data_IF_562539162940
#
_entry.id   IF_562539162940
#
_cell.length_a   1.000
_cell.length_b   1.000
_cell.length_c   1.000
_cell.angle_alpha   90.00
_cell.angle_beta   90.00
_cell.angle_gamma   90.00
#
_symmetry.space_group_name_H-M   'P 1'
#
loop_
_entity.id
_entity.type
_entity.pdbx_description
1 polymer ?
#
# COMPACT_ATOMS: atom_id res chain seq x y z
N UNK A 1 -13.78 -19.16 -37.46
CA UNK A 1 -14.42 -18.51 -36.06
C UNK A 1 -13.44 -16.96 -35.48
N UNK A 2 -13.99 -16.31 -36.00
CA UNK A 2 -13.01 -15.12 -35.88
C UNK A 2 -12.93 -15.16 -34.06
N UNK A 3 -11.45 -14.33 -33.81
CA UNK A 3 -10.95 -14.08 -32.53
C UNK A 3 -11.14 -13.12 -31.81
N UNK A 4 -11.92 -13.17 -31.17
CA UNK A 4 -12.42 -12.19 -29.91
C UNK A 4 -11.57 -11.64 -29.17
N UNK A 5 -10.04 -11.90 -29.40
CA UNK A 5 -9.15 -11.10 -28.95
C UNK A 5 -9.40 -9.25 -28.88
N UNK A 6 -10.75 -9.07 -28.06
CA UNK A 6 -11.32 -7.54 -28.21
C UNK A 6 -10.26 -7.02 -26.80
N UNK A 7 -9.52 -6.20 -27.89
CA UNK A 7 -8.46 -5.26 -26.76
C UNK A 7 -9.37 -4.50 -26.39
N UNK A 8 -9.84 -4.15 -25.03
CA UNK A 8 -10.44 -3.00 -24.39
C UNK A 8 -10.17 -1.50 -25.28
N UNK A 9 -10.80 -0.69 -24.94
CA UNK A 9 -10.76 0.82 -26.02
C UNK A 9 -9.55 1.51 -24.83
N UNK A 10 -8.09 2.37 -25.05
CA UNK A 10 -7.58 2.83 -24.46
C UNK A 10 -8.39 3.93 -23.23
N UNK A 11 -8.20 3.71 -22.06
CA UNK A 11 -8.69 4.87 -21.34
C UNK A 11 -7.78 4.91 -20.48
N UNK A 12 -7.02 6.50 -20.41
CA UNK A 12 -6.08 6.71 -19.23
C UNK A 12 -4.88 6.24 -19.35
N UNK A 13 -4.02 5.30 -20.63
CA UNK A 13 -2.95 5.28 -21.00
C UNK A 13 -2.82 3.28 -20.26
N UNK A 14 -3.66 3.17 -20.03
CA UNK A 14 -3.82 1.97 -19.90
C UNK A 14 -4.78 1.04 -20.96
N UNK A 15 -3.95 -0.03 -21.58
CA UNK A 15 -4.59 -1.21 -22.34
C UNK A 15 -4.93 -1.98 -21.96
N UNK A 16 -6.20 -2.73 -21.53
CA UNK A 16 -6.99 -3.67 -21.42
C UNK A 16 -6.33 -5.04 -22.33
N UNK A 17 -5.70 -5.84 -22.31
CA UNK A 17 -5.38 -7.10 -22.50
C UNK A 17 -6.26 -7.83 -22.92
N UNK A 18 -7.70 -7.55 -21.84
CA UNK A 18 -8.72 -8.49 -22.02
C UNK A 18 -9.65 -7.62 -20.77
N UNK A 19 -10.77 -7.25 -21.71
CA UNK A 19 -11.95 -6.87 -21.25
C UNK A 19 -13.50 -7.57 -20.86
N UNK A 20 -14.02 -6.73 -19.56
CA UNK A 20 -15.45 -7.65 -19.37
C UNK A 20 -16.14 -7.63 -20.94
N UNK A 21 -17.00 -8.48 -21.21
CA UNK A 21 -18.18 -8.52 -21.60
C UNK A 21 -19.40 -8.17 -20.62
N UNK A 22 -19.49 -7.81 -19.86
CA UNK A 22 -20.49 -7.62 -18.69
C UNK A 22 -21.32 -6.16 -19.08
N UNK A 23 -22.76 -6.40 -19.85
CA UNK A 23 -23.38 -5.11 -19.53
C UNK A 23 -23.39 -3.86 -18.23
N UNK A 24 -23.14 -2.86 -18.17
CA UNK A 24 -23.38 -2.09 -17.14
C UNK A 24 -24.49 -1.78 -16.43
N UNK A 25 -25.06 -2.25 -15.51
CA UNK A 25 -26.41 -1.82 -14.88
C UNK A 25 -26.28 -0.90 -13.96
N UNK A 26 -26.30 0.58 -14.67
CA UNK A 26 -26.40 1.70 -13.65
C UNK A 26 -26.99 2.05 -12.87
N UNK A 27 -27.97 1.26 -12.05
CA UNK A 27 -28.64 1.31 -10.85
C UNK A 27 -27.70 0.38 -9.85
N UNK A 28 -27.32 -0.56 -9.98
CA UNK A 28 -26.32 -1.57 -9.48
C UNK A 28 -25.51 -0.86 -9.20
N UNK A 29 -24.47 -0.02 -10.59
CA UNK A 29 -23.55 0.20 -9.73
C UNK A 29 -23.78 1.86 -8.76
N UNK A 30 -24.95 2.56 -8.72
CA UNK A 30 -25.07 3.47 -8.13
C UNK A 30 -25.49 3.02 -6.42
N UNK A 31 -25.65 1.48 -6.39
CA UNK A 31 -26.29 1.19 -4.81
C UNK A 31 -24.78 0.56 -4.23
N UNK A 32 -23.97 0.09 -5.28
CA UNK A 32 -22.61 -1.32 -4.49
C UNK A 32 -21.30 -0.08 -4.92
N UNK A 33 -21.49 0.35 -5.61
CA UNK A 33 -19.90 1.02 -6.01
C UNK A 33 -19.63 2.61 -5.62
N UNK A 34 -18.83 1.51 -4.18
CA UNK A 34 -18.29 2.51 -3.41
C UNK A 34 -17.27 3.72 -3.85
N UNK A 35 -16.81 3.41 -4.39
CA UNK A 35 -15.90 4.57 -5.25
C UNK A 35 -16.43 5.42 -6.24
N UNK A 36 -17.75 5.16 -6.20
CA UNK A 36 -18.62 6.57 -7.05
C UNK A 36 -19.13 6.89 -6.24
N UNK A 37 -19.70 6.70 -4.95
CA UNK A 37 -19.84 7.61 -4.02
C UNK A 37 -19.09 8.43 -2.96
N UNK A 38 -18.21 8.40 -3.44
CA UNK A 38 -16.75 9.26 -2.52
C UNK A 38 -16.63 10.27 -4.05
N UNK A 39 -16.39 9.57 -5.69
CA UNK A 39 -16.27 10.96 -6.16
C UNK A 39 -17.16 11.30 -6.60
N UNK A 40 -18.54 11.21 -6.51
CA UNK A 40 -20.00 12.20 -6.36
C UNK A 40 -19.61 13.04 -5.57
N UNK A 41 -19.42 12.84 -3.85
CA UNK A 41 -19.76 13.63 -3.07
C UNK A 41 -18.47 14.52 -3.19
N UNK A 42 -17.31 14.03 -3.64
CA UNK A 42 -16.44 15.08 -4.19
C UNK A 42 -16.73 16.39 -5.19
N UNK A 43 -17.07 15.49 -6.03
CA UNK A 43 -17.63 16.65 -7.43
C UNK A 43 -18.54 17.83 -6.66
N UNK A 44 -19.79 17.09 -6.01
CA UNK A 44 -20.80 18.44 -5.45
C UNK A 44 -20.11 19.33 -4.82
N UNK A 45 -19.11 18.83 -3.63
CA UNK A 45 -18.17 19.99 -3.27
C UNK A 45 -17.34 20.98 -4.27
N UNK A 46 -17.03 20.61 -5.09
CA UNK A 46 -15.98 21.20 -5.95
C UNK A 46 -17.43 22.32 -7.36
N UNK A 47 -18.40 21.87 -7.30
CA UNK A 47 -19.78 22.18 -7.62
C UNK A 47 -20.10 23.45 -6.87
N UNK A 48 -20.23 23.16 -5.44
CA UNK A 48 -20.48 24.23 -4.58
C UNK A 48 -19.36 25.36 -4.81
N UNK A 49 -18.26 24.72 -4.63
CA UNK A 49 -16.77 25.85 -4.42
C UNK A 49 -16.72 26.66 -5.99
N UNK A 50 -17.63 26.12 -7.17
CA UNK A 50 -17.75 26.88 -8.39
C UNK A 50 -18.82 27.96 -8.36
N UNK A 51 -20.00 27.83 -7.56
CA UNK A 51 -21.01 28.67 -7.60
C UNK A 51 -20.96 29.80 -6.52
N UNK A 52 -20.03 29.32 -5.32
CA UNK A 52 -19.61 30.59 -4.52
C UNK A 52 -18.27 31.34 -5.18
N UNK A 53 -17.26 30.94 -5.85
CA UNK A 53 -16.01 31.45 -6.73
C UNK A 53 -17.39 32.46 -8.10
N UNK A 54 -17.69 32.00 -8.82
CA UNK A 54 -18.64 32.42 -9.91
C UNK A 54 -19.37 33.77 -9.64
N UNK A 55 -20.54 33.53 -8.07
CA UNK A 55 -20.53 34.68 -7.61
C UNK A 55 -20.11 35.50 -7.16
N UNK A 56 -18.86 35.54 -6.47
CA UNK A 56 -18.15 36.50 -6.13
C UNK A 56 -17.12 37.62 -7.59
N UNK A 57 -16.81 36.48 -8.56
CA UNK A 57 -16.30 37.13 -9.83
C UNK A 57 -17.30 38.01 -10.17
N UNK A 58 -18.36 37.78 -10.27
CA UNK A 58 -19.72 38.12 -11.26
C UNK A 58 -19.67 39.56 -10.39
N UNK A 59 -19.65 39.47 -8.40
CA UNK A 59 -20.30 40.60 -7.86
C UNK A 59 -19.03 41.91 -8.47
N UNK A 60 -17.98 41.12 -7.87
CA UNK A 60 -16.64 42.14 -8.94
C UNK A 60 -16.25 42.77 -9.90
N UNK A 61 -16.85 41.96 -10.72
CA UNK A 61 -17.30 42.44 -12.20
C UNK A 61 -18.20 44.07 -12.01
N UNK A 62 -19.32 43.31 -11.69
CA UNK A 62 -20.54 44.81 -11.39
C UNK A 62 -20.11 45.69 -10.85
N UNK A 63 -19.46 45.71 -9.77
CA UNK A 63 -18.65 46.75 -8.96
C UNK A 63 -17.16 47.63 -9.57
N UNK A 64 -17.22 47.06 -10.58
CA UNK A 64 -15.93 47.53 -11.57
C UNK A 64 -14.58 47.24 -11.20
N UNK A 65 -14.29 46.21 -9.92
CA UNK A 65 -13.21 45.45 -9.76
C UNK A 65 -12.63 44.28 -10.65
N UNK A 66 -12.42 45.24 -12.43
CA UNK A 66 -12.23 43.93 -13.02
C UNK A 66 -10.77 42.96 -12.65
N UNK A 67 -9.28 43.45 -12.45
CA UNK A 67 -8.92 43.04 -12.28
C UNK A 67 -9.10 42.06 -11.04
N UNK A 68 -9.69 42.25 -9.98
CA UNK A 68 -9.73 41.33 -8.89
C UNK A 68 -10.98 40.16 -8.74
N UNK A 69 -11.51 40.49 -10.35
CA UNK A 69 -12.72 39.51 -10.50
C UNK A 69 -12.37 38.75 -11.31
N UNK A 70 -11.09 38.67 -12.28
CA UNK A 70 -10.76 37.02 -12.78
C UNK A 70 -9.68 36.38 -12.05
N UNK A 71 -9.33 36.44 -10.72
CA UNK A 71 -8.69 35.81 -9.81
C UNK A 71 -10.05 34.49 -9.16
N UNK A 72 -10.93 35.23 -8.82
CA UNK A 72 -11.79 34.10 -8.48
C UNK A 72 -12.54 33.27 -9.60
N UNK A 73 -12.72 33.77 -10.97
CA UNK A 73 -13.27 32.99 -11.96
C UNK A 73 -12.12 32.43 -12.62
N UNK A 74 -11.09 32.22 -12.70
CA UNK A 74 -10.15 31.03 -12.57
C UNK A 74 -10.27 29.99 -11.41
N UNK A 75 -10.32 30.31 -10.70
CA UNK A 75 -10.52 29.19 -9.15
C UNK A 75 -12.19 28.64 -9.72
N UNK A 76 -13.32 29.61 -10.00
CA UNK A 76 -14.71 28.47 -10.56
C UNK A 76 -14.12 28.00 -11.56
N UNK A 77 -13.77 28.41 -12.93
CA UNK A 77 -13.03 27.59 -13.75
C UNK A 77 -12.60 26.31 -13.46
N UNK A 78 -11.93 26.31 -12.80
CA UNK A 78 -10.96 25.06 -11.95
C UNK A 78 -11.42 23.90 -11.39
N UNK A 79 -12.07 24.69 -10.36
CA UNK A 79 -13.39 24.14 -9.45
C UNK A 79 -14.49 23.58 -10.68
N UNK A 80 -14.90 23.64 -11.80
CA UNK A 80 -15.83 23.42 -12.78
C UNK A 80 -15.00 22.39 -13.48
N UNK A 81 -13.89 22.20 -14.09
CA UNK A 81 -13.32 21.57 -14.35
C UNK A 81 -13.07 20.52 -13.54
N UNK A 82 -12.58 20.53 -12.03
CA UNK A 82 -12.81 19.56 -11.72
C UNK A 82 -14.19 18.54 -10.97
N UNK A 83 -14.62 18.98 -11.19
CA UNK A 83 -16.61 18.88 -11.16
C UNK A 83 -16.63 17.51 -12.43
N UNK A 84 -16.22 18.06 -13.51
CA UNK A 84 -16.38 17.18 -14.76
C UNK A 84 -15.66 15.84 -14.59
N UNK A 85 -14.36 16.39 -14.47
CA UNK A 85 -13.07 15.22 -14.11
C UNK A 85 -13.55 14.38 -13.16
N UNK A 86 -14.46 14.94 -11.60
CA UNK A 86 -14.95 13.60 -10.91
C UNK A 86 -16.17 12.70 -11.11
N UNK A 87 -16.72 13.78 -11.96
CA UNK A 87 -18.22 13.32 -12.63
C UNK A 87 -17.61 11.95 -13.76
N UNK A 88 -16.59 12.04 -14.78
CA UNK A 88 -16.12 11.21 -15.47
C UNK A 88 -15.75 9.92 -14.33
N UNK A 89 -14.98 9.95 -13.58
CA UNK A 89 -14.01 9.31 -13.15
C UNK A 89 -15.21 8.50 -12.12
N UNK A 90 -16.04 9.04 -11.68
CA UNK A 90 -17.29 8.22 -11.24
C UNK A 90 -18.48 7.40 -12.39
N UNK A 91 -17.81 7.37 -13.49
CA UNK A 91 -19.27 7.04 -14.34
C UNK A 91 -18.82 5.32 -14.53
N UNK A 92 -19.37 4.90 -15.71
CA UNK A 92 -19.49 3.47 -15.87
C UNK A 92 -17.88 3.01 -16.50
N UNK A 93 -17.59 4.42 -17.12
CA UNK A 93 -16.18 4.09 -17.76
C UNK A 93 -14.61 3.03 -17.15
N UNK A 94 -15.06 3.40 -15.88
CA UNK A 94 -14.25 2.09 -15.34
C UNK A 94 -14.55 0.46 -15.58
N UNK A 95 -15.63 0.12 -16.08
CA UNK A 95 -16.29 -1.03 -16.28
C UNK A 95 -16.15 -1.64 -17.14
N UNK A 96 -16.19 -0.44 -18.26
CA UNK A 96 -16.57 -0.77 -20.51
C UNK A 96 -14.68 -0.36 -20.36
N UNK A 97 -13.56 0.19 -19.96
CA UNK A 97 -12.26 0.47 -20.27
C UNK A 97 -11.16 0.12 -19.28
N UNK A 98 -11.90 -0.39 -18.36
CA UNK A 98 -10.70 -1.51 -17.17
C UNK A 98 -10.22 -2.44 -17.60
N UNK A 99 -9.52 -2.98 -16.95
CA UNK A 99 -8.49 -4.51 -17.40
C UNK A 99 -9.49 -5.29 -16.37
N UNK A 100 -9.73 -6.60 -17.00
CA UNK A 100 -10.09 -7.98 -16.26
C UNK A 100 -9.39 -8.14 -15.73
N UNK A 101 -9.24 -8.67 -14.34
CA UNK A 101 -8.08 -9.10 -13.23
C UNK A 101 -9.31 -9.37 -12.27
N UNK A 102 -8.49 -10.97 -11.85
CA UNK A 102 -8.97 -11.45 -10.58
C UNK A 102 -8.68 -11.08 -9.02
N UNK A 103 -9.85 -11.20 -8.29
CA UNK A 103 -9.39 -11.02 -6.93
C UNK A 103 -10.26 -11.98 -5.82
N UNK A 104 -9.58 -12.52 -5.51
CA UNK A 104 -10.13 -13.62 -3.91
C UNK A 104 -10.71 -13.21 -2.72
N UNK A 105 -11.10 -13.43 -1.91
CA UNK A 105 -11.84 -13.18 -0.75
C UNK A 105 -10.59 -13.71 -0.12
N UNK A 106 -9.70 -12.94 1.33
CA UNK A 106 -8.62 -13.25 2.43
C UNK A 106 -9.29 -13.02 4.05
N UNK A 107 -10.03 -12.37 3.51
CA UNK A 107 -11.07 -12.22 5.40
C UNK A 107 -12.43 -11.82 4.86
N UNK A 108 -13.14 -12.34 5.83
CA UNK A 108 -14.76 -12.36 6.01
C UNK A 108 -15.26 -11.62 6.88
N UNK A 109 -14.98 -11.07 7.86
CA UNK A 109 -15.19 -9.84 8.61
C UNK A 109 -13.68 -9.10 9.20
N UNK A 110 -13.92 -7.41 8.81
CA UNK A 110 -14.44 -7.02 7.52
C UNK A 110 -14.05 -8.30 6.16
N UNK A 111 -14.97 -8.04 5.57
CA UNK A 111 -14.67 -8.58 3.97
C UNK A 111 -13.84 -7.74 3.43
N UNK A 112 -12.45 -8.40 3.28
CA UNK A 112 -11.20 -8.41 2.64
C UNK A 112 -10.94 -8.87 1.19
N UNK A 113 -10.34 -8.66 0.17
CA UNK A 113 -10.63 -9.11 -1.06
C UNK A 113 -8.42 -8.77 -1.53
N UNK A 114 -7.88 -9.32 -1.89
CA UNK A 114 -6.53 -9.43 -2.47
C UNK A 114 -6.81 -9.47 -4.32
N UNK A 115 -6.29 -8.65 -4.92
CA UNK A 115 -6.56 -8.31 -6.53
C UNK A 115 -5.10 -8.44 -7.03
N UNK A 116 -4.91 -9.00 -8.22
CA UNK A 116 -3.99 -9.22 -9.05
C UNK A 116 -3.52 -8.50 -10.11
N UNK A 117 -2.99 -7.79 -10.59
CA UNK A 117 -2.37 -7.47 -11.79
C UNK A 117 -1.08 -6.87 -12.08
N UNK A 118 -1.05 -7.46 -13.74
CA UNK A 118 0.25 -6.79 -14.21
C UNK A 118 0.64 -5.47 -13.97
N UNK A 119 1.39 -4.85 -13.58
CA UNK A 119 1.87 -3.25 -13.60
C UNK A 119 2.48 -2.93 -14.73
N UNK A 120 2.97 -3.74 -15.57
CA UNK A 120 4.10 -3.21 -16.79
C UNK A 120 3.10 -2.01 -17.65
N UNK A 121 3.85 -1.18 -17.87
CA UNK A 121 2.99 -0.42 -18.92
C UNK A 121 3.30 -0.29 -19.87
N UNK A 122 3.90 -1.02 -20.72
CA UNK A 122 4.43 -1.71 -22.24
C UNK A 122 4.48 -3.06 -22.47
N UNK A 123 4.05 -3.61 -23.75
CA UNK A 123 3.68 -4.75 -24.60
C UNK A 123 5.16 -5.12 -24.85
N UNK A 124 6.15 -5.43 -23.49
CA UNK A 124 7.63 -6.07 -23.87
C UNK A 124 7.91 -7.46 -23.78
N UNK A 125 6.60 -7.56 -22.89
CA UNK A 125 6.78 -9.48 -22.37
C UNK A 125 7.17 -9.37 -21.38
N UNK A 126 7.68 -8.61 -20.65
CA UNK A 126 8.01 -8.63 -18.96
C UNK A 126 6.48 -8.36 -18.25
N UNK A 127 6.61 -9.14 -17.50
CA UNK A 127 5.27 -9.58 -16.79
C UNK A 127 5.91 -8.94 -15.55
N UNK A 128 5.13 -8.04 -14.43
CA UNK A 128 5.44 -7.84 -13.36
C UNK A 128 3.77 -7.80 -12.14
N UNK A 129 3.93 -8.52 -12.00
CA UNK A 129 2.78 -8.77 -11.05
C UNK A 129 3.01 -8.16 -9.81
N UNK A 130 1.66 -7.06 -9.48
CA UNK A 130 1.58 -6.72 -8.49
C UNK A 130 0.30 -6.85 -8.09
N UNK A 131 0.29 -7.54 -6.20
CA UNK A 131 -1.31 -7.21 -5.93
C UNK A 131 -1.99 -6.34 -4.91
N UNK A 132 -2.94 -6.06 -4.75
CA UNK A 132 -3.49 -5.26 -3.73
C UNK A 132 -4.75 -5.49 -3.11
N UNK A 133 -4.67 -4.83 -1.65
CA UNK A 133 -5.57 -5.14 -0.76
C UNK A 133 -6.51 -4.10 -0.70
N UNK A 134 -7.76 -4.98 -0.17
CA UNK A 134 -9.02 -3.84 -0.31
C UNK A 134 -10.30 -4.38 0.44
N UNK A 135 -10.94 -3.25 1.13
CA UNK A 135 -12.08 -3.75 1.90
C UNK A 135 -13.15 -3.43 0.91
N UNK A 136 -14.62 -4.59 0.75
CA UNK A 136 -15.59 -3.82 0.92
C UNK A 136 -16.69 -4.34 1.69
N UNK A 137 -17.89 -3.74 1.24
CA UNK A 137 -19.03 -3.66 2.66
C UNK A 137 -20.14 -4.74 2.21
N UNK A 138 -20.09 -5.29 0.57
CA UNK A 138 -21.09 -5.97 -0.25
C UNK A 138 -20.41 -6.58 -1.62
N UNK A 139 -20.54 -8.08 -1.32
CA UNK A 139 -20.32 -8.97 -2.65
C UNK A 139 -21.70 -9.20 -3.27
N UNK A 140 -22.30 -8.88 -3.90
CA UNK A 140 -23.84 -9.21 -4.65
C UNK A 140 -23.37 -10.82 -5.18
N UNK A 141 -24.58 -11.60 -5.28
CA UNK A 141 -23.90 -12.72 -6.36
C UNK A 141 -22.83 -13.80 -5.73
N UNK A 142 -21.87 -13.10 -4.97
CA UNK A 142 -20.96 -14.13 -4.25
C UNK A 142 -21.09 -14.68 -2.87
N UNK A 143 -20.47 -15.92 -2.40
CA UNK A 143 -20.26 -16.38 -1.26
C UNK A 143 -19.06 -15.79 -0.43
N UNK A 144 -19.41 -15.14 0.75
CA UNK A 144 -18.86 -14.09 1.32
C UNK A 144 -17.48 -15.37 2.71
N UNK A 145 -16.82 -16.43 1.67
CA UNK A 145 -15.72 -16.89 2.23
C UNK A 145 -14.83 -17.12 0.97
N UNK A 146 -13.63 -17.57 2.41
CA UNK A 146 -12.17 -16.93 2.20
C UNK A 146 -11.68 -18.46 0.72
N UNK A 147 -11.18 -17.76 -0.58
CA UNK A 147 -10.90 -18.31 -1.28
C UNK A 147 -12.20 -18.60 -2.41
N UNK A 148 -12.96 -17.68 -1.96
CA UNK A 148 -13.75 -17.40 -3.33
C UNK A 148 -13.56 -16.25 -4.68
N UNK A 149 -13.54 -16.51 -5.89
CA UNK A 149 -12.79 -15.71 -6.87
C UNK A 149 -13.87 -15.01 -7.05
N UNK A 150 -13.44 -13.51 -7.46
CA UNK A 150 -14.02 -12.47 -7.60
C UNK A 150 -13.68 -11.67 -8.52
N UNK A 151 -13.94 -11.70 -10.24
CA UNK A 151 -13.58 -11.03 -11.18
C UNK A 151 -13.82 -9.63 -11.34
N UNK A 152 -12.90 -8.60 -11.15
CA UNK A 152 -13.17 -7.17 -11.07
C UNK A 152 -12.13 -6.22 -12.05
N UNK A 153 -12.61 -5.45 -12.69
CA UNK A 153 -12.07 -4.44 -13.48
C UNK A 153 -11.22 -3.35 -12.73
N UNK A 154 -10.29 -3.46 -13.03
CA UNK A 154 -9.14 -2.58 -12.33
C UNK A 154 -8.91 -1.15 -13.68
N UNK A 155 -8.95 -0.10 -13.37
CA UNK A 155 -7.99 0.86 -13.84
C UNK A 155 -6.78 1.22 -12.90
N UNK A 156 -5.74 1.20 -14.27
CA UNK A 156 -4.41 1.99 -13.70
C UNK A 156 -4.60 3.50 -13.46
N UNK A 157 -3.26 3.79 -12.75
CA UNK A 157 -3.19 4.46 -12.23
C UNK A 157 -1.34 5.30 -11.70
N UNK A 158 -1.00 6.71 -12.25
CA UNK A 158 0.48 6.67 -12.26
C UNK A 158 1.37 5.88 -12.69
N UNK A 159 1.95 6.84 -13.29
CA UNK A 159 3.80 5.18 -14.00
C UNK A 159 4.55 5.80 -13.51
N UNK A 160 5.84 5.01 -13.24
CA UNK A 160 7.02 5.01 -12.84
C UNK A 160 8.32 4.70 -13.57
N UNK A 161 9.15 4.75 -13.79
CA UNK A 161 10.04 3.71 -14.64
C UNK A 161 9.45 2.69 -15.28
N UNK A 162 8.14 2.69 -16.24
CA UNK A 162 7.45 1.74 -17.28
C UNK A 162 6.64 1.15 -16.49
N UNK A 163 6.32 1.31 -14.92
CA UNK A 163 5.29 0.54 -14.71
C UNK A 163 4.11 1.22 -13.79
N UNK A 164 3.22 0.77 -13.45
CA UNK A 164 1.52 1.77 -12.84
C UNK A 164 1.76 1.31 -11.31
N UNK A 165 1.97 2.29 -10.69
CA UNK A 165 2.31 2.97 -9.25
C UNK A 165 0.87 2.53 -8.51
N UNK A 166 -0.51 2.11 -9.07
CA UNK A 166 -0.97 1.70 -8.42
C UNK A 166 -2.57 1.11 -9.63
N UNK A 167 -3.40 0.48 -9.05
CA UNK A 167 -4.66 0.42 -9.78
C UNK A 167 -5.84 0.05 -8.57
N UNK A 168 -7.09 0.33 -9.08
CA UNK A 168 -8.32 0.14 -8.45
C UNK A 168 -9.50 -0.52 -9.26
N UNK A 169 -9.12 -1.98 -8.43
CA UNK A 169 -10.13 -3.11 -8.76
C UNK A 169 -11.41 -2.56 -8.19
N UNK A 170 -12.39 -3.06 -8.93
CA UNK A 170 -14.06 -2.62 -8.73
C UNK A 170 -14.42 -4.38 -8.98
N UNK A 171 -15.50 -5.21 -8.10
CA UNK A 171 -15.49 -6.23 -8.66
C UNK A 171 -16.86 -6.17 -9.37
N UNK A 172 -17.11 -7.27 -10.67
CA UNK A 172 -18.13 -7.06 -11.59
C UNK A 172 -19.38 -7.23 -11.12
N UNK A 173 -19.63 -7.72 -9.98
CA UNK A 173 -21.21 -8.06 -9.53
C UNK A 173 -21.57 -6.66 -8.81
N UNK A 174 -20.71 -5.78 -8.92
CA UNK A 174 -21.65 -4.40 -8.42
C UNK A 174 -21.64 -3.70 -9.83
N UNK A 175 -22.01 -4.22 -10.60
CA UNK A 175 -22.74 -3.55 -12.10
C UNK A 175 -23.30 -4.31 -12.35
N UNK A 176 -23.53 -5.68 -12.82
CA UNK A 176 -24.58 -7.00 -13.28
C UNK A 176 -25.13 -7.89 -12.05
N UNK A 177 -26.32 -8.46 -12.48
CA UNK A 177 -27.04 -9.33 -11.84
C UNK A 177 -26.99 -11.18 -12.55
N UNK A 178 -26.51 -10.69 -13.84
CA UNK A 178 -26.27 -11.86 -14.96
C UNK A 178 -25.21 -12.98 -14.23
N UNK A 179 -25.30 -14.07 -13.37
CA UNK A 179 -24.43 -14.50 -12.53
C UNK A 179 -23.69 -15.47 -13.84
N UNK A 180 -24.24 -15.67 -15.01
CA UNK A 180 -23.75 -16.12 -16.19
C UNK A 180 -22.67 -15.78 -16.67
N UNK A 181 -22.72 -14.02 -16.72
CA UNK A 181 -21.41 -13.71 -16.83
C UNK A 181 -20.67 -12.97 -15.98
N UNK A 182 -20.84 -13.74 -15.27
CA UNK A 182 -19.81 -13.02 -13.43
C UNK A 182 -19.13 -14.81 -13.75
N UNK A 183 -19.71 -15.70 -14.37
CA UNK A 183 -18.69 -17.14 -14.59
C UNK A 183 -17.83 -17.13 -15.75
N UNK A 184 -18.89 -16.28 -16.71
CA UNK A 184 -17.49 -16.54 -17.96
C UNK A 184 -16.55 -15.68 -17.91
N UNK A 185 -16.52 -14.13 -16.68
CA UNK A 185 -15.75 -13.34 -16.39
C UNK A 185 -14.33 -13.99 -15.69
N UNK A 186 -15.03 -15.46 -14.88
CA UNK A 186 -13.99 -16.07 -13.82
C UNK A 186 -13.07 -16.51 -15.06
N UNK A 187 -13.52 -17.54 -15.53
CA UNK A 187 -13.42 -18.67 -16.96
C UNK A 187 -12.14 -18.33 -17.86
N UNK A 188 -12.62 -16.31 -18.14
CA UNK A 188 -11.80 -16.20 -19.07
C UNK A 188 -9.91 -15.23 -18.42
N UNK A 189 -10.30 -15.59 -16.94
CA UNK A 189 -8.96 -14.99 -16.55
C UNK A 189 -8.04 -15.96 -16.46
N UNK A 190 -6.79 -16.27 -16.81
CA UNK A 190 -5.91 -17.36 -16.97
C UNK A 190 -5.46 -18.00 -15.06
N UNK A 191 -5.97 -19.39 -15.38
CA UNK A 191 -5.61 -20.23 -14.18
C UNK A 191 -4.47 -20.18 -13.23
N UNK A 192 -3.10 -19.81 -14.00
CA UNK A 192 -1.94 -18.85 -13.31
C UNK A 192 -2.15 -17.93 -12.03
N UNK A 193 -2.99 -16.86 -12.88
CA UNK A 193 -3.19 -15.85 -12.02
C UNK A 193 -3.87 -16.08 -10.79
N UNK A 194 -5.01 -16.58 -10.93
CA UNK A 194 -5.56 -17.53 -9.41
C UNK A 194 -4.76 -18.57 -8.88
N UNK A 195 -4.01 -18.92 -9.03
CA UNK A 195 -2.65 -20.05 -8.75
C UNK A 195 -1.61 -19.30 -7.90
N UNK A 196 -1.26 -17.82 -8.17
CA UNK A 196 -0.16 -16.82 -8.00
C UNK A 196 -1.36 -16.55 -6.22
N UNK A 197 -2.80 -16.18 -6.88
CA UNK A 197 -3.35 -15.26 -5.60
C UNK A 197 -3.45 -16.35 -4.65
N UNK A 198 -3.89 -17.70 -4.80
CA UNK A 198 -3.36 -18.81 -3.66
C UNK A 198 -2.90 -18.77 -2.83
N UNK A 199 -1.32 -18.94 -3.44
CA UNK A 199 -0.41 -18.60 -3.00
C UNK A 199 0.11 -17.22 -2.03
N UNK A 200 -0.10 -16.09 -2.24
CA UNK A 200 -0.50 -14.71 -1.46
C UNK A 200 -0.88 -15.32 -0.22
N UNK A 201 0.07 -15.85 1.00
CA UNK A 201 -0.50 -16.62 2.11
C UNK A 201 0.23 -15.72 3.32
N UNK A 202 0.36 -14.67 2.94
CA UNK A 202 1.27 -14.27 4.07
C UNK A 202 1.44 -12.49 3.98
N UNK A 203 1.44 -11.97 5.33
CA UNK A 203 1.21 -10.35 5.44
C UNK A 203 0.15 -10.03 5.37
N UNK A 204 -0.97 -9.62 6.07
CA UNK A 204 -1.02 -9.12 7.10
C UNK A 204 -0.95 -7.28 7.04
N UNK A 205 0.24 -7.09 7.10
CA UNK A 205 0.73 -5.70 6.61
C UNK A 205 0.85 -4.58 5.53
N UNK A 206 0.30 -5.28 4.48
CA UNK A 206 0.23 -4.14 3.33
C UNK A 206 -0.54 -3.39 3.53
N UNK A 207 -0.03 -1.62 3.73
CA UNK A 207 -1.33 -0.76 3.90
C UNK A 207 -2.38 -1.17 2.69
N UNK A 208 -3.74 -0.39 3.26
CA UNK A 208 -4.49 -0.66 2.64
C UNK A 208 -4.44 0.45 1.63
N UNK A 209 -4.65 0.40 0.01
CA UNK A 209 -4.73 0.60 -0.83
C UNK A 209 -3.34 1.08 -1.19
N UNK A 210 -2.31 0.67 -1.12
CA UNK A 210 -1.31 0.30 -2.16
C UNK A 210 -0.91 -0.96 -2.86
N UNK A 211 -0.13 -0.72 -3.76
CA UNK A 211 0.07 -2.09 -4.30
C UNK A 211 1.09 -2.95 -3.88
N UNK A 212 1.41 -3.88 -3.51
CA UNK A 212 2.80 -4.83 -3.22
C UNK A 212 3.35 -5.59 -4.85
N UNK A 213 4.25 -5.46 -5.14
CA UNK A 213 5.47 -5.88 -6.11
C UNK A 213 5.48 -7.44 -5.61
N UNK A 214 5.43 -8.67 -6.51
CA UNK A 214 5.49 -9.79 -6.43
C UNK A 214 7.00 -10.02 -7.10
N UNK A 215 7.56 -10.90 -6.56
CA UNK A 215 8.84 -11.61 -7.53
C UNK A 215 8.40 -13.40 -7.27
N UNK A 216 8.41 -13.46 -8.58
CA UNK A 216 7.87 -15.23 -8.67
C UNK A 216 9.46 -16.04 -9.24
N UNK A 217 9.88 -16.92 -8.44
CA UNK A 217 11.09 -17.71 -8.80
C UNK A 217 10.75 -18.97 -10.14
N UNK A 218 11.68 -18.40 -11.21
CA UNK A 218 10.98 -19.07 -12.05
C UNK A 218 11.01 -20.54 -11.74
N UNK A 219 11.87 -20.74 -11.04
CA UNK A 219 12.35 -22.43 -10.84
C UNK A 219 11.59 -23.06 -10.13
N UNK A 220 11.34 -22.47 -9.04
CA UNK A 220 10.04 -23.05 -7.86
C UNK A 220 8.61 -22.49 -7.93
N UNK A 221 8.28 -21.68 -8.93
CA UNK A 221 7.00 -20.95 -8.63
C UNK A 221 6.73 -20.49 -7.54
N UNK A 222 7.56 -20.52 -6.82
CA UNK A 222 7.22 -19.65 -5.72
C UNK A 222 6.73 -18.06 -5.18
N UNK A 223 5.93 -17.61 -5.44
CA UNK A 223 5.47 -16.27 -5.12
C UNK A 223 5.94 -15.64 -3.56
N UNK A 224 6.66 -14.75 -3.79
CA UNK A 224 7.26 -13.52 -2.46
C UNK A 224 7.17 -12.72 -2.99
N UNK A 225 6.70 -11.45 -2.00
CA UNK A 225 7.14 -9.81 -1.70
C UNK A 225 8.33 -9.90 -2.62
N UNK A 226 8.91 -8.90 -3.49
CA UNK A 226 9.36 -8.14 -3.68
C UNK A 226 9.82 -7.45 -3.00
N UNK A 227 11.22 -7.79 -2.29
CA UNK A 227 12.00 -7.50 -1.71
C UNK A 227 13.37 -6.48 -1.69
N UNK A 228 13.84 -5.32 -1.74
CA UNK A 228 14.90 -4.91 -1.56
C UNK A 228 15.72 -5.65 -0.75
N UNK A 229 17.65 -5.97 -1.25
CA UNK A 229 18.22 -6.47 -0.18
C UNK A 229 19.30 -4.32 -0.10
N UNK A 230 19.64 -4.52 1.29
CA UNK A 230 20.71 -3.19 1.55
C UNK A 230 21.59 -4.16 2.11
N UNK A 231 23.10 -3.78 1.54
CA UNK A 231 24.49 -4.22 2.10
C UNK A 231 24.94 -2.74 2.26
N UNK A 232 25.08 -2.73 3.91
CA UNK A 232 25.85 -1.24 4.21
C UNK A 232 26.85 -1.43 5.33
N UNK A 233 27.89 -1.22 5.21
CA UNK A 233 29.11 -1.72 5.97
C UNK A 233 29.52 -3.38 6.43
N UNK A 234 29.04 -3.32 7.69
CA UNK A 234 28.87 -4.88 8.57
C UNK A 234 27.37 -5.63 8.12
N UNK A 235 26.40 -4.52 7.71
CA UNK A 235 25.11 -5.06 8.17
C UNK A 235 24.63 -5.45 6.52
N UNK A 236 23.63 -6.86 6.83
CA UNK A 236 22.92 -7.01 5.17
C UNK A 236 21.40 -7.57 5.53
N UNK A 237 20.47 -6.98 5.08
CA UNK A 237 18.83 -7.31 5.08
C UNK A 237 18.29 -7.11 4.20
N UNK A 238 17.18 -7.69 4.15
CA UNK A 238 16.40 -7.15 3.10
C UNK A 238 14.99 -6.36 3.13
N UNK A 239 14.05 -5.92 2.98
CA UNK A 239 13.42 -5.05 2.92
C UNK A 239 12.19 -4.89 2.10
N UNK A 240 10.96 -4.63 1.73
CA UNK A 240 10.04 -4.10 0.66
C UNK A 240 9.78 -2.78 0.49
N UNK A 241 9.58 -3.13 -0.70
CA UNK A 241 9.63 -1.99 -1.70
C UNK A 241 8.74 -0.57 -1.08
N UNK A 242 7.34 -1.24 -0.15
CA UNK A 242 6.58 -0.26 0.67
C UNK A 242 7.22 0.57 1.51
N UNK A 243 8.86 0.41 2.21
CA UNK A 243 9.29 0.87 2.98
C UNK A 243 10.68 2.16 2.47
N UNK A 244 10.94 2.98 3.18
CA UNK A 244 11.92 3.97 2.37
C UNK A 244 13.51 3.87 3.97
N UNK A 245 14.85 3.73 3.44
CA UNK A 245 15.71 3.76 3.98
C UNK A 245 16.36 4.64 3.89
N UNK A 246 16.86 5.27 4.67
CA UNK A 246 17.69 6.09 4.99
C UNK A 246 19.32 6.11 5.88
N UNK A 247 20.35 6.38 5.19
CA UNK A 247 21.63 6.44 5.81
C UNK A 247 22.82 7.22 6.56
N UNK A 248 23.04 7.28 7.67
CA UNK A 248 23.67 8.65 7.95
C UNK A 248 25.23 7.85 8.52
N UNK A 249 25.93 8.26 8.67
CA UNK A 249 27.37 8.58 8.83
C UNK A 249 27.66 9.04 10.15
N UNK A 250 27.89 8.24 11.27
CA UNK A 250 28.15 9.00 12.47
C UNK A 250 29.87 8.99 12.53
N UNK A 251 30.52 9.57 13.92
CA UNK A 251 31.80 9.73 14.48
C UNK A 251 31.78 8.72 14.58
N UNK A 252 33.57 8.89 14.79
CA UNK A 252 34.19 7.48 15.02
C UNK A 252 34.38 6.09 14.26
N UNK A 253 33.07 6.42 12.97
CA UNK A 253 32.91 4.47 12.41
C UNK A 253 31.63 4.31 12.81
N UNK A 254 30.95 5.05 13.81
CA UNK A 254 29.69 4.65 14.17
C UNK A 254 28.87 4.89 12.68
N UNK A 255 27.57 4.39 12.70
CA UNK A 255 26.38 4.76 11.02
C UNK A 255 25.48 4.62 12.10
N UNK A 256 24.36 5.00 11.48
CA UNK A 256 22.56 4.31 11.62
C UNK A 256 22.27 4.52 10.52
N UNK A 257 21.31 3.38 10.44
CA UNK A 257 20.17 2.87 8.87
C UNK A 257 18.76 3.28 9.73
N UNK A 258 17.85 4.15 9.09
CA UNK A 258 16.32 4.43 9.41
C UNK A 258 15.84 3.78 8.40
N UNK A 259 14.87 2.95 8.70
CA UNK A 259 13.90 2.53 7.82
C UNK A 259 12.59 3.07 8.45
N UNK A 260 11.40 3.40 7.21
CA UNK A 260 9.83 3.83 7.75
C UNK A 260 9.52 2.93 6.55
N UNK A 261 8.20 2.88 7.37
CA UNK A 261 7.18 1.89 6.48
C UNK A 261 6.66 3.39 5.50
N UNK A 262 6.67 3.36 4.17
CA UNK A 262 5.73 4.33 3.68
C UNK A 262 4.34 4.57 3.85
N UNK A 263 3.89 6.30 3.53
CA UNK A 263 2.49 6.46 3.95
C UNK A 263 2.19 7.02 5.21
N UNK A 264 0.98 8.29 5.13
CA UNK A 264 0.90 9.19 6.22
C UNK A 264 0.76 8.71 7.43
N UNK A 265 -0.22 7.61 7.39
CA UNK A 265 -0.28 6.70 8.66
C UNK A 265 0.58 5.68 9.46
N UNK A 266 1.36 6.04 8.67
CA UNK A 266 2.36 4.49 9.24
C UNK A 266 3.07 4.56 10.40
N UNK A 267 3.52 3.44 11.11
CA UNK A 267 3.87 3.57 12.49
C UNK A 267 5.17 2.38 12.17
N UNK A 268 5.25 1.45 11.35
CA UNK A 268 6.23 0.76 11.29
C UNK A 268 8.05 1.38 11.11
N UNK A 269 8.55 1.04 12.09
CA UNK A 269 10.19 1.15 12.40
C UNK A 269 11.07 0.48 12.20
N UNK A 270 12.27 0.77 11.85
CA UNK A 270 13.55 -0.24 12.42
C UNK A 270 14.11 0.60 12.22
N UNK A 271 15.10 1.20 13.01
CA UNK A 271 16.37 1.81 13.33
C UNK A 271 17.80 0.94 13.65
N UNK A 272 19.12 1.01 12.98
CA UNK A 272 20.23 0.20 13.48
C UNK A 272 20.90 1.02 13.35
N UNK A 273 21.67 1.05 14.74
CA UNK A 273 22.86 1.86 15.11
C UNK A 273 24.25 0.96 15.17
N UNK A 274 25.11 1.38 14.61
CA UNK A 274 26.50 0.38 14.65
C UNK A 274 27.47 1.72 15.35
N UNK A 275 28.26 1.07 16.36
CA UNK A 275 28.91 1.83 16.88
C UNK A 275 30.80 1.09 17.16
N UNK A 276 31.25 1.47 16.54
CA UNK A 276 32.68 1.00 16.62
C UNK A 276 33.77 0.59 17.81
N UNK A 277 33.22 0.73 19.12
CA UNK A 277 33.50 0.04 20.32
C UNK A 277 32.45 -0.79 20.85
N UNK A 278 33.33 -2.08 21.33
CA UNK A 278 32.85 -3.15 21.86
C UNK A 278 32.29 -2.41 23.37
N UNK A 279 31.10 -2.05 23.83
CA UNK A 279 30.48 -1.67 24.78
C UNK A 279 29.38 -3.37 25.32
N UNK A 280 29.30 -2.98 26.87
CA UNK A 280 28.74 -4.12 27.68
C UNK A 280 27.32 -3.86 27.34
N UNK A 281 26.76 -4.84 27.06
CA UNK A 281 25.24 -4.75 26.21
C UNK A 281 24.29 -4.69 26.91
N UNK A 282 24.26 -4.86 28.25
CA UNK A 282 23.53 -4.51 29.53
C UNK A 282 23.51 -2.50 29.41
N UNK A 283 25.03 -2.21 29.62
CA UNK A 283 25.26 -0.59 29.78
C UNK A 283 24.84 -0.10 28.52
N UNK A 284 24.58 -0.92 27.40
CA UNK A 284 24.28 -0.08 26.54
C UNK A 284 22.86 0.03 26.52
N UNK A 285 21.95 -0.99 26.74
CA UNK A 285 20.83 -0.60 26.97
C UNK A 285 20.16 0.36 27.63
N UNK A 286 21.00 0.30 28.72
CA UNK A 286 20.56 1.02 29.97
C UNK A 286 20.94 2.48 29.46
N UNK A 287 22.19 3.06 28.49
CA UNK A 287 22.43 4.34 27.99
C UNK A 287 21.22 4.66 27.25
N UNK A 288 21.01 3.49 26.09
CA UNK A 288 19.88 3.97 24.51
C UNK A 288 18.64 3.98 25.34
N UNK A 289 18.16 3.06 26.62
CA UNK A 289 16.83 3.64 27.40
C UNK A 289 16.53 4.83 28.46
N UNK A 290 17.70 5.50 28.66
CA UNK A 290 18.19 6.52 29.10
C UNK A 290 17.52 7.69 27.91
N UNK A 291 18.94 7.95 26.83
CA UNK A 291 18.25 8.83 26.01
C UNK A 291 17.07 8.78 25.59
N UNK A 292 16.44 7.39 25.34
CA UNK A 292 15.08 7.16 24.69
C UNK A 292 13.93 7.99 25.64
N UNK A 293 14.01 7.94 27.09
CA UNK A 293 13.34 8.53 28.09
C UNK A 293 13.41 10.12 28.27
N UNK A 294 14.22 10.50 27.44
CA UNK A 294 14.88 12.03 27.51
C UNK A 294 13.99 12.38 26.58
N UNK A 295 13.56 11.61 25.46
CA UNK A 295 12.58 12.21 24.79
C UNK A 295 11.46 12.25 25.05
N UNK A 296 10.77 13.42 24.79
CA UNK A 296 8.76 13.54 24.97
C UNK A 296 7.97 12.25 24.66
N UNK A 297 8.15 11.71 23.58
CA UNK A 297 7.49 10.64 23.13
C UNK A 297 7.72 9.58 23.60
N UNK A 298 8.91 8.81 24.49
CA UNK A 298 9.43 7.78 25.02
C UNK A 298 9.43 8.20 26.73
N UNK A 299 8.48 9.60 27.33
CA UNK A 299 8.85 9.73 28.40
C UNK A 299 8.50 9.00 29.64
N UNK A 300 6.98 8.64 28.69
CA UNK A 300 6.14 7.16 29.82
C UNK A 300 6.65 5.93 29.55
N UNK A 301 7.38 5.68 28.54
CA UNK A 301 8.11 4.11 28.19
C UNK A 301 7.95 3.09 29.77
N UNK A 302 7.45 2.32 29.77
CA UNK A 302 7.65 1.15 30.08
C UNK A 302 8.04 -0.29 29.91
N UNK A 303 9.15 -0.47 30.19
CA UNK A 303 9.87 -1.69 29.95
C UNK A 303 9.36 -3.58 30.26
N UNK A 304 9.90 -4.39 29.87
CA UNK A 304 9.81 -5.62 30.26
C UNK A 304 10.79 -6.20 30.71
N UNK A 305 11.28 -7.31 31.45
CA UNK A 305 12.44 -7.70 31.45
C UNK A 305 13.28 -8.11 30.35
N UNK A 306 14.54 -7.93 30.66
CA UNK A 306 15.47 -8.52 29.52
C UNK A 306 15.47 -9.86 29.45
N UNK A 307 15.83 -10.45 28.25
CA UNK A 307 15.82 -11.76 27.92
C UNK A 307 16.94 -11.93 26.73
N UNK A 308 17.65 -12.68 27.02
CA UNK A 308 18.55 -13.36 26.13
C UNK A 308 17.71 -14.47 24.78
N UNK A 309 18.12 -13.76 23.68
CA UNK A 309 17.67 -14.75 22.12
C UNK A 309 18.73 -14.44 21.08
N UNK A 310 18.16 -14.65 20.26
CA UNK A 310 19.19 -14.52 18.88
C UNK A 310 18.48 -13.77 18.07
N UNK A 311 19.05 -12.85 17.12
CA UNK A 311 18.95 -12.14 15.89
C UNK A 311 19.77 -12.54 14.91
N UNK A 312 18.73 -12.87 13.90
CA UNK A 312 19.90 -13.71 13.25
C UNK A 312 20.30 -15.46 13.76
N UNK A 313 21.93 -15.22 12.89
CA UNK A 313 22.89 -15.80 13.73
C UNK A 313 23.51 -15.71 14.64
N UNK A 314 23.10 -14.18 15.50
CA UNK A 314 23.88 -13.71 16.25
C UNK A 314 23.06 -13.74 17.92
N UNK A 315 24.05 -13.80 19.05
CA UNK A 315 23.45 -13.92 20.37
C UNK A 315 23.38 -12.29 20.70
N UNK A 316 22.13 -12.20 21.65
CA UNK A 316 21.53 -10.55 21.95
C UNK A 316 20.88 -10.52 23.03
N UNK A 317 20.54 -9.58 23.40
CA UNK A 317 19.87 -9.54 24.44
C UNK A 317 18.42 -8.68 23.76
N UNK A 318 17.25 -8.55 24.55
CA UNK A 318 16.12 -8.05 24.16
C UNK A 318 15.59 -7.85 25.35
N UNK A 319 14.78 -5.62 24.77
CA UNK A 319 14.11 -5.35 26.13
C UNK A 319 12.83 -5.12 25.40
N UNK A 320 11.92 -5.52 25.60
CA UNK A 320 10.33 -4.76 25.32
C UNK A 320 10.19 -4.06 25.65
N UNK A 321 9.27 -2.57 25.23
CA UNK A 321 8.79 -1.86 25.55
C UNK A 321 7.31 -1.09 25.28
N UNK A 322 6.55 -0.54 26.10
CA UNK A 322 5.80 0.29 25.70
C UNK A 322 5.36 1.39 25.87
N UNK A 323 5.16 2.30 24.89
CA UNK A 323 4.98 4.01 25.67
C UNK A 323 3.30 4.37 24.59
N UNK A 324 3.21 6.14 25.03
CA UNK A 324 1.72 5.96 24.68
C UNK A 324 2.63 7.43 24.27
N UNK A 325 1.88 8.19 23.13
CA UNK A 325 2.32 9.13 22.58
C UNK A 325 0.75 9.62 22.24
N UNK A 326 0.61 11.04 21.90
CA UNK A 326 -0.99 11.73 21.57
C UNK A 326 -2.24 10.62 21.69
N UNK A 327 -2.28 9.59 22.76
CA UNK A 327 -3.44 8.74 23.28
C UNK A 327 -3.06 7.21 22.11
N UNK A 328 -1.92 7.28 21.52
CA UNK A 328 -2.04 6.25 20.81
C UNK A 328 -0.52 5.07 21.46
N UNK A 329 -0.85 4.39 21.48
CA UNK A 329 -0.05 2.97 22.21
C UNK A 329 0.83 2.50 21.32
N UNK A 330 2.45 2.39 21.66
CA UNK A 330 3.19 1.99 20.72
C UNK A 330 3.85 1.04 21.46
N UNK A 331 4.27 0.15 20.45
CA UNK A 331 5.42 -0.99 21.26
C UNK A 331 6.46 -1.26 20.32
N UNK A 332 7.48 -1.36 21.45
CA UNK A 332 8.60 -1.84 20.46
C UNK A 332 9.35 -2.72 21.22
N UNK A 333 10.57 -3.24 20.50
CA UNK A 333 11.62 -4.24 20.76
C UNK A 333 13.15 -3.72 20.60
N UNK A 334 13.82 -3.79 21.49
CA UNK A 334 15.59 -3.32 21.23
C UNK A 334 16.48 -4.90 21.32
N UNK A 335 16.85 -4.56 20.60
CA UNK A 335 17.73 -5.87 20.27
C UNK A 335 19.83 -5.41 21.02
N UNK A 336 20.11 -5.76 21.30
CA UNK A 336 21.82 -5.16 21.59
C UNK A 336 22.40 -6.70 21.59
N UNK A 337 23.45 -6.29 20.59
CA UNK A 337 24.17 -7.54 19.97
C UNK A 337 25.52 -6.81 20.08
N UNK A 338 26.96 -7.84 20.46
CA UNK A 338 28.16 -7.45 20.08
C UNK A 338 29.02 -8.28 19.06
N UNK A 339 29.40 -8.08 18.27
CA UNK A 339 29.74 -8.88 16.80
C UNK A 339 30.50 -8.03 16.12
N UNK A 340 31.87 -8.65 16.11
CA UNK A 340 32.97 -8.35 15.14
C UNK A 340 34.00 -7.53 16.19
N UNK A 341 33.17 -7.23 17.60
CA UNK A 341 34.21 -6.12 18.21
C UNK A 341 33.61 -4.73 17.87
N UNK A 342 32.24 -4.57 17.17
CA UNK A 342 31.15 -3.60 17.38
C UNK A 342 30.22 -3.72 18.07
N UNK A 343 29.67 -2.86 18.69
CA UNK A 343 28.02 -3.20 19.20
C UNK A 343 26.97 -2.45 18.57
N UNK A 344 26.14 -2.94 17.87
CA UNK A 344 24.61 -3.15 17.63
C UNK A 344 23.60 -2.76 18.46
N UNK A 345 22.77 -1.95 18.38
CA UNK A 345 21.74 -1.86 18.64
C UNK A 345 20.45 -1.48 17.59
N UNK A 346 19.45 -2.43 17.02
CA UNK A 346 17.93 -2.87 16.56
C UNK A 346 17.08 -2.39 17.56
N UNK A 347 16.61 -1.13 17.08
CA UNK A 347 15.13 -1.72 17.30
C UNK A 347 14.19 -1.23 16.69
N UNK A 348 12.80 -1.62 16.48
CA UNK A 348 11.57 -2.30 15.88
C UNK A 348 10.17 -1.45 16.87
N UNK A 349 9.64 -1.01 16.32
CA UNK A 349 8.31 -0.25 16.70
C UNK A 349 7.45 -0.10 15.71
N UNK A 350 5.94 -0.11 16.52
CA UNK A 350 4.56 -0.35 15.89
C UNK A 350 3.45 0.25 16.70
N UNK A 351 2.43 0.11 16.29
CA UNK A 351 1.25 0.34 16.82
C UNK A 351 0.75 -0.65 17.56
N UNK A 352 0.79 -2.25 16.88
CA UNK A 352 0.46 -3.22 16.72
C UNK A 352 2.02 -3.97 17.68
N UNK A 353 1.76 -4.73 18.52
CA UNK A 353 2.38 -5.70 19.13
C UNK A 353 2.22 -7.38 18.35
N UNK A 354 2.93 -7.06 17.12
CA UNK A 354 2.56 -8.26 16.24
C UNK A 354 4.17 -8.64 15.40
N UNK A 355 5.44 -7.97 16.06
CA UNK A 355 6.38 -8.17 15.66
C UNK A 355 6.86 -9.10 15.01
N UNK A 356 6.48 -10.53 15.17
CA UNK A 356 7.11 -11.93 14.71
C UNK A 356 6.67 -11.77 13.47
N UNK A 357 5.28 -11.56 12.62
CA UNK A 357 4.63 -11.76 11.82
C UNK A 357 5.34 -10.09 11.05
N UNK A 358 4.84 -8.71 11.23
CA UNK A 358 4.97 -7.86 10.46
C UNK A 358 6.90 -7.20 10.53
N UNK A 359 7.79 -7.89 10.94
CA UNK A 359 8.96 -7.79 10.76
C UNK A 359 9.76 -9.26 10.36
N UNK A 360 9.19 -9.76 10.35
CA UNK A 360 9.43 -11.03 9.72
C UNK A 360 10.89 -11.18 8.72
N UNK A 361 10.19 -9.99 7.85
CA UNK A 361 10.91 -9.81 6.59
C UNK A 361 12.49 -9.42 6.90
N UNK A 362 12.73 -8.75 8.13
CA UNK A 362 13.68 -8.14 8.50
C UNK A 362 14.50 -9.67 9.39
N UNK A 363 14.25 -9.67 10.11
CA UNK A 363 14.70 -10.97 11.24
C UNK A 363 15.24 -12.29 10.57
N UNK A 364 14.43 -12.35 9.61
CA UNK A 364 14.56 -13.79 8.75
C UNK A 364 15.93 -13.37 7.73
N UNK A 365 16.15 -12.38 7.52
CA UNK A 365 17.20 -11.97 6.32
C UNK A 365 18.47 -10.80 6.98
N UNK A 366 18.65 -10.69 8.53
CA UNK A 366 19.44 -9.43 8.94
C UNK A 366 20.42 -10.65 9.04
N UNK A 367 21.67 -9.85 9.03
CA UNK A 367 23.20 -10.67 8.63
C UNK A 367 24.02 -9.46 9.08
N UNK A 368 25.47 -10.15 9.89
CA UNK A 368 26.16 -9.37 10.27
C UNK A 368 27.58 -10.22 9.90
N UNK A 369 28.65 -9.79 9.26
CA UNK A 369 29.42 -10.10 8.52
C UNK A 369 30.48 -9.64 9.67
#
# INVERSE_FOLDING_TARGET
MENQNETGSSFNFSRASRTSDVEVNKELMKKYDEQRAMFMRLSWRQFGLFLIMFSLSLKLYVDAHWVWGTLPMLIALFALFRFYMYRNAGGSSAYTSGLLVPAIIVRTNPVELVALADVCCDDTGEEQFAYKRFAVKSLPMHKVVEGERIPCMALFGGSTNGQWTNFEPRPLCWVTDDAAAIKRNIDRIEEREWDILSKITDDTSAATDDIVLLDMDKHTGEVRRKTNKIEYEDVSFCYPDSWKTEREEGDNGSYYIDCEKKGDDSSEIITITAVSAQIDVFAKLEETLNTMKEQKVYRNMCTEPVRNVSLGDNDAILCSFVCSFSGTKYFGRIYILNVSGKTFTVLMQDEEDAFENKFKFFTDSFTIK
#
